data_IF_163017200823
#
_entry.id   IF_163017200823
#
_cell.length_a   1.000
_cell.length_b   1.000
_cell.length_c   1.000
_cell.angle_alpha   90.00
_cell.angle_beta   90.00
_cell.angle_gamma   90.00
#
_symmetry.space_group_name_H-M   'P 1'
#
loop_
_entity.id
_entity.type
_entity.pdbx_description
1 polymer ?
#
# COMPACT_ATOMS: atom_id res chain seq x y z
N UNK A 1 10.79 -32.86 -52.68
CA UNK A 1 10.80 -31.75 -52.58
C UNK A 1 9.35 -31.36 -52.20
N UNK A 2 8.68 -31.66 -51.09
CA UNK A 2 7.49 -31.57 -50.40
C UNK A 2 7.24 -31.25 -48.76
N UNK A 3 8.38 -32.24 -48.41
CA UNK A 3 8.09 -31.99 -46.76
C UNK A 3 9.12 -30.70 -45.87
N UNK A 4 9.88 -30.33 -46.95
CA UNK A 4 11.15 -29.50 -46.17
C UNK A 4 10.40 -28.25 -46.67
N UNK A 5 9.47 -27.78 -47.48
CA UNK A 5 8.50 -26.27 -47.54
C UNK A 5 7.59 -25.95 -46.47
N UNK A 6 7.19 -27.16 -45.40
CA UNK A 6 6.50 -27.06 -44.57
C UNK A 6 7.10 -26.53 -42.88
N UNK A 7 8.20 -26.67 -42.77
CA UNK A 7 9.25 -26.17 -42.41
C UNK A 7 9.21 -24.65 -41.77
N UNK A 8 9.20 -24.01 -43.11
CA UNK A 8 9.65 -22.70 -43.51
C UNK A 8 8.11 -21.18 -43.11
N UNK A 9 7.36 -22.03 -42.66
CA UNK A 9 6.07 -21.17 -42.47
C UNK A 9 5.26 -21.12 -40.99
N UNK A 10 6.33 -22.20 -40.25
CA UNK A 10 6.00 -22.00 -38.96
C UNK A 10 6.76 -20.91 -37.98
N UNK A 11 8.22 -20.36 -38.72
CA UNK A 11 8.93 -19.51 -37.99
C UNK A 11 8.63 -18.35 -38.12
N UNK A 12 7.05 -17.64 -38.82
CA UNK A 12 7.11 -16.13 -38.97
C UNK A 12 5.69 -15.77 -38.60
N UNK A 13 5.41 -16.55 -37.57
CA UNK A 13 4.00 -16.38 -36.82
C UNK A 13 3.87 -16.61 -35.53
N UNK A 14 5.28 -16.45 -34.55
CA UNK A 14 5.29 -16.11 -33.11
C UNK A 14 5.98 -15.23 -32.74
N UNK A 15 6.42 -14.44 -33.80
CA UNK A 15 6.50 -12.59 -33.40
C UNK A 15 5.12 -11.63 -33.01
N UNK A 16 3.98 -12.09 -32.52
CA UNK A 16 2.92 -11.77 -32.28
C UNK A 16 3.64 -10.72 -31.03
N UNK A 17 3.63 -9.31 -30.92
CA UNK A 17 4.33 -8.45 -30.43
C UNK A 17 3.81 -8.86 -28.62
N UNK A 18 4.59 -8.92 -28.06
CA UNK A 18 4.70 -8.52 -26.37
C UNK A 18 5.83 -7.45 -26.49
N UNK A 19 5.95 -6.48 -27.42
CA UNK A 19 6.33 -4.98 -26.90
C UNK A 19 5.62 -4.09 -25.95
N UNK A 20 6.36 -4.71 -24.45
CA UNK A 20 6.57 -3.05 -23.99
C UNK A 20 5.12 -2.72 -22.83
N UNK A 21 4.16 -3.55 -22.26
CA UNK A 21 3.43 -2.77 -21.78
C UNK A 21 3.97 -3.41 -20.25
N UNK A 22 4.87 -4.11 -19.80
CA UNK A 22 5.30 -4.82 -18.21
C UNK A 22 6.93 -4.06 -18.05
N UNK A 23 7.43 -3.91 -18.93
CA UNK A 23 9.05 -3.26 -18.70
C UNK A 23 8.83 -2.06 -17.44
N UNK A 24 7.53 -0.69 -18.05
CA UNK A 24 7.50 -0.03 -17.35
C UNK A 24 6.60 -0.51 -15.66
N UNK A 25 6.07 -1.35 -15.75
CA UNK A 25 4.97 -1.10 -14.71
C UNK A 25 6.20 -1.97 -13.80
N UNK A 26 7.10 -2.72 -14.00
CA UNK A 26 7.69 -3.38 -12.92
C UNK A 26 8.76 -2.54 -12.60
N UNK A 27 9.48 -1.35 -13.55
CA UNK A 27 9.85 -0.60 -12.88
C UNK A 27 9.44 0.63 -11.99
N UNK A 28 8.17 0.90 -12.16
CA UNK A 28 7.33 1.79 -11.00
C UNK A 28 6.75 0.98 -9.97
N UNK A 29 7.31 -0.33 -10.08
CA UNK A 29 6.76 -0.89 -8.76
C UNK A 29 7.31 -1.21 -7.67
N UNK A 30 8.53 -1.11 -7.80
CA UNK A 30 9.84 -1.35 -6.67
C UNK A 30 9.75 0.45 -5.79
N UNK A 31 9.42 1.87 -6.94
CA UNK A 31 9.35 2.56 -6.77
C UNK A 31 8.32 2.82 -5.58
N UNK A 32 7.10 2.71 -6.29
CA UNK A 32 5.46 2.55 -5.87
C UNK A 32 5.52 1.32 -4.15
N UNK A 33 6.04 0.42 -4.03
CA UNK A 33 6.31 -0.34 -3.01
C UNK A 33 7.16 0.65 -1.77
N UNK A 34 8.36 0.61 -2.28
CA UNK A 34 9.26 1.69 -1.61
C UNK A 34 8.49 2.91 -1.02
N UNK A 35 7.79 3.83 -2.07
CA UNK A 35 7.08 5.04 -0.99
C UNK A 35 6.03 4.63 -0.27
N UNK A 36 5.40 3.63 -0.59
CA UNK A 36 4.56 3.04 -0.04
C UNK A 36 4.79 2.20 1.90
N UNK A 37 5.73 1.95 2.08
CA UNK A 37 6.16 1.55 2.89
C UNK A 37 6.95 2.79 3.95
N UNK A 38 8.01 3.40 3.48
CA UNK A 38 8.48 4.98 3.82
C UNK A 38 7.34 5.68 4.41
N UNK A 39 6.09 5.80 3.45
CA UNK A 39 4.85 6.97 4.11
C UNK A 39 4.87 5.62 5.23
N UNK A 40 4.48 4.28 5.09
CA UNK A 40 4.03 3.97 6.98
C UNK A 40 4.47 3.71 7.76
N UNK A 41 6.23 3.72 7.90
CA UNK A 41 7.00 3.88 9.05
C UNK A 41 6.78 5.71 9.24
N UNK A 42 7.39 6.31 8.66
CA UNK A 42 6.59 8.21 8.91
C UNK A 42 5.75 8.15 9.42
N UNK A 43 4.38 7.42 9.07
CA UNK A 43 2.92 7.41 10.04
C UNK A 43 3.26 6.99 11.07
N UNK A 44 4.00 5.69 11.24
CA UNK A 44 3.74 5.26 12.56
C UNK A 44 5.20 6.05 13.46
N UNK A 45 5.92 6.19 12.87
CA UNK A 45 7.00 7.19 13.56
C UNK A 45 6.19 8.78 14.43
N UNK A 46 5.35 9.08 13.65
CA UNK A 46 4.61 10.32 14.32
C UNK A 46 4.13 10.22 15.35
N UNK A 47 3.65 9.32 15.64
CA UNK A 47 2.75 8.62 17.04
C UNK A 47 3.96 8.50 18.80
N UNK A 48 3.06 9.75 19.27
CA UNK A 48 3.54 9.84 20.51
C UNK A 48 3.88 8.82 21.50
N UNK A 49 5.06 8.59 21.76
CA UNK A 49 5.54 7.38 23.02
C UNK A 49 5.58 8.05 24.50
N UNK A 50 4.95 7.50 25.24
CA UNK A 50 4.98 7.48 26.90
C UNK A 50 5.95 7.69 27.50
N UNK A 51 6.60 7.61 28.72
CA UNK A 51 7.80 7.17 29.57
C UNK A 51 7.99 5.91 29.23
N UNK A 52 7.73 5.21 29.58
CA UNK A 52 7.28 3.47 29.58
C UNK A 52 8.01 2.85 28.07
N UNK A 53 7.89 4.01 26.88
CA UNK A 53 8.35 3.50 25.67
C UNK A 53 6.95 2.60 24.82
N UNK A 54 5.93 3.26 25.48
CA UNK A 54 4.66 2.60 25.00
C UNK A 54 4.24 3.47 23.99
N UNK A 55 3.79 3.41 22.33
CA UNK A 55 2.87 3.69 21.45
C UNK A 55 1.57 4.40 21.98
N UNK A 56 1.58 5.58 22.18
CA UNK A 56 -0.27 6.43 22.13
C UNK A 56 -0.68 6.52 21.05
N UNK A 57 -1.04 5.42 20.55
CA UNK A 57 -2.13 5.80 19.37
C UNK A 57 -3.41 6.61 19.26
N UNK A 58 -3.30 7.26 17.99
CA UNK A 58 -4.50 8.50 18.14
C UNK A 58 -6.30 7.54 18.33
N UNK A 59 -6.80 8.06 18.73
CA UNK A 59 -8.25 7.41 19.15
C UNK A 59 -8.95 7.12 18.27
N UNK A 60 -8.37 8.01 16.83
CA UNK A 60 -9.53 7.54 15.58
C UNK A 60 -8.17 6.07 14.58
N UNK A 61 -7.71 6.23 14.93
CA UNK A 61 -6.65 5.00 14.50
C UNK A 61 -6.75 3.72 14.60
N UNK A 62 -6.98 3.20 13.54
CA UNK A 62 -7.69 1.50 13.33
C UNK A 62 -6.52 0.84 13.21
N UNK A 63 -5.08 1.27 11.94
CA UNK A 63 -4.37 0.18 11.79
C UNK A 63 -4.00 0.84 10.61
N UNK A 64 -2.66 0.46 9.97
CA UNK A 64 -2.41 0.69 8.24
C UNK A 64 -1.42 -0.59 7.90
N UNK A 65 -1.47 -0.43 6.82
CA UNK A 65 -0.96 -1.76 5.63
C UNK A 65 -0.65 -1.22 4.32
N UNK A 66 0.36 -1.63 3.91
CA UNK A 66 0.28 -1.58 2.31
C UNK A 66 -0.75 -2.75 1.44
N UNK A 67 -1.21 -2.43 0.63
CA UNK A 67 -2.14 -3.76 -0.04
C UNK A 67 -1.17 -3.90 -0.85
N UNK A 68 -2.29 -4.81 -1.98
CA UNK A 68 -1.57 -5.64 -3.18
C UNK A 68 -1.28 -4.95 -4.06
N UNK A 69 -1.82 -3.29 -4.31
CA UNK A 69 -1.50 -2.36 -5.20
C UNK A 69 -0.64 -1.57 -4.96
N UNK A 70 0.53 -1.76 -3.88
CA UNK A 70 1.27 -1.01 -3.30
C UNK A 70 0.94 0.54 -2.88
N UNK A 71 0.01 0.14 -2.22
CA UNK A 71 -0.50 2.16 -1.52
C UNK A 71 -0.72 1.99 0.10
N UNK A 72 -0.68 3.23 0.48
CA UNK A 72 -0.72 2.60 2.01
C UNK A 72 -2.08 2.87 2.33
N UNK A 73 -2.77 2.06 3.00
CA UNK A 73 -4.26 2.34 3.66
C UNK A 73 -4.02 2.61 5.25
N UNK A 74 -4.49 3.55 5.24
CA UNK A 74 -5.01 3.19 6.97
C UNK A 74 -6.43 4.01 7.09
N UNK A 75 -6.43 2.70 8.23
CA UNK A 75 -8.09 2.74 8.85
C UNK A 75 -8.20 3.40 9.90
N UNK A 76 -9.58 4.25 10.41
CA UNK A 76 -9.77 5.20 10.96
C UNK A 76 -10.82 5.31 11.21
N UNK A 77 -11.50 5.84 12.45
CA UNK A 77 -12.86 5.93 13.08
C UNK A 77 -13.08 7.42 12.99
N UNK A 78 -13.93 7.99 12.16
CA UNK A 78 -15.30 9.43 12.50
C UNK A 78 -15.08 10.07 10.92
N UNK A 79 -14.76 11.42 11.14
CA UNK A 79 -14.90 12.07 10.14
C UNK A 79 -13.27 11.74 9.49
N UNK A 80 -13.42 11.24 8.20
CA UNK A 80 -13.01 11.13 6.90
C UNK A 80 -11.73 12.14 6.37
N UNK A 81 -12.77 13.54 6.19
CA UNK A 81 -12.60 14.58 5.52
C UNK A 81 -10.96 15.54 6.01
N UNK A 82 -11.45 15.18 7.73
CA UNK A 82 -10.64 15.87 8.80
C UNK A 82 -9.41 15.32 9.03
N UNK A 83 -9.29 13.82 9.33
CA UNK A 83 -7.79 13.35 9.38
C UNK A 83 -7.11 12.88 8.39
N UNK A 84 -7.69 12.96 7.13
CA UNK A 84 -6.72 13.30 5.75
C UNK A 84 -5.93 14.42 5.50
N UNK A 85 -6.45 15.64 5.97
CA UNK A 85 -5.56 16.51 5.91
C UNK A 85 -4.66 16.57 6.94
N UNK A 86 -5.04 16.18 8.18
CA UNK A 86 -4.20 15.67 8.93
C UNK A 86 -2.88 14.68 8.80
N UNK A 87 -3.26 13.58 8.16
CA UNK A 87 -2.42 12.61 7.45
C UNK A 87 -1.30 12.93 6.25
N UNK A 88 -2.16 13.82 5.55
CA UNK A 88 -1.21 14.60 4.26
C UNK A 88 -0.04 15.20 4.77
N UNK A 89 -0.48 16.03 6.12
CA UNK A 89 0.63 17.08 6.59
C UNK A 89 1.72 16.37 7.16
N UNK A 90 1.16 14.97 7.89
CA UNK A 90 2.47 14.22 8.42
C UNK A 90 3.73 13.43 7.07
N UNK A 91 2.64 13.11 6.61
CA UNK A 91 3.14 12.53 5.11
C UNK A 91 3.84 13.43 4.04
N UNK A 92 3.06 14.83 4.10
CA UNK A 92 3.99 15.50 2.73
C UNK A 92 3.61 15.45 1.12
N UNK A 93 2.61 14.54 1.19
CA UNK A 93 2.14 13.89 -0.19
C UNK A 93 0.53 13.12 0.74
N UNK A 94 -0.17 13.05 -0.81
CA UNK A 94 -1.46 12.58 -1.19
C UNK A 94 -1.49 10.77 -1.10
N UNK A 95 -0.29 10.15 -1.11
CA UNK A 95 0.18 8.80 -1.66
C UNK A 95 -0.66 7.99 -0.64
N UNK A 96 -1.87 8.15 -0.50
CA UNK A 96 -2.02 7.11 0.99
C UNK A 96 -3.88 6.88 0.94
N UNK A 97 -4.37 5.88 0.84
CA UNK A 97 -5.87 5.81 1.12
C UNK A 97 -6.50 6.15 2.56
N UNK A 98 -7.75 5.96 2.79
CA UNK A 98 -8.07 6.08 4.13
C UNK A 98 -9.35 5.07 3.48
N UNK A 99 -9.30 4.21 4.93
CA UNK A 99 -10.80 3.45 4.98
C UNK A 99 -11.40 3.56 6.83
N UNK A 100 -12.53 3.53 6.05
CA UNK A 100 -13.85 3.84 7.52
C UNK A 100 -13.90 2.35 8.35
N UNK A 101 -13.19 2.62 9.57
CA UNK A 101 -13.49 1.19 10.72
C UNK A 101 -14.81 1.76 11.67
N UNK A 102 -15.43 0.61 12.40
CA UNK A 102 -16.01 0.70 13.35
C UNK A 102 -15.41 0.85 15.05
N UNK A 103 -14.26 0.27 15.00
CA UNK A 103 -13.60 0.27 16.25
C UNK A 103 -11.99 1.03 16.05
N UNK A 104 -10.98 1.74 16.84
CA UNK A 104 -10.20 2.33 16.70
C UNK A 104 -9.16 0.89 17.51
N UNK A 105 -8.19 0.95 17.56
CA UNK A 105 -7.15 0.24 17.63
C UNK A 105 -6.76 0.18 19.45
N UNK A 106 -7.12 1.29 20.20
CA UNK A 106 -7.20 1.19 21.19
C UNK A 106 -8.72 0.74 22.09
N UNK A 107 -9.56 0.83 21.07
CA UNK A 107 -10.76 0.15 21.30
C UNK A 107 -10.19 -1.36 21.84
N UNK A 108 -9.75 -2.07 20.42
CA UNK A 108 -9.55 -3.50 20.12
C UNK A 108 -8.41 -3.68 21.65
N UNK A 109 -7.88 -2.97 21.54
CA UNK A 109 -6.35 -3.62 22.94
C UNK A 109 -7.10 -3.76 24.27
N UNK A 110 -8.08 -2.08 24.35
CA UNK A 110 -8.98 -2.50 25.94
C UNK A 110 -9.64 -3.69 26.01
N UNK A 111 -10.08 -4.28 24.74
CA UNK A 111 -10.70 -6.08 25.05
C UNK A 111 -9.59 -6.94 24.83
N UNK A 112 -8.90 -6.85 24.12
CA UNK A 112 -7.72 -8.00 24.45
C UNK A 112 -6.80 -8.07 25.64
N UNK A 113 -6.99 -7.15 26.66
CA UNK A 113 -6.28 -7.20 27.74
C UNK A 113 -6.96 -7.81 29.29
N UNK A 114 -8.63 -8.27 28.95
CA UNK A 114 -8.79 -9.45 29.64
C UNK A 114 -8.61 -10.74 29.10
N UNK A 115 -7.73 -11.16 29.46
CA UNK A 115 -7.54 -12.70 29.65
C UNK A 115 -6.78 -12.91 31.11
#
# INVERSE_FOLDING_TARGET
MKILLLLSLISTMCSCLHKNADEGIWKNLPDKATIANTNKDKYKDSFLVDSLGKTIYPNYYTGSYVNTTYELVIGIVGDTSVYRDEIRKILGNNLFLITECEYSYNHLLSKSIVR
#
